data_IF_230909076864
#
_entry.id   IF_230909076864
#
_cell.length_a   1.000
_cell.length_b   1.000
_cell.length_c   1.000
_cell.angle_alpha   90.00
_cell.angle_beta   90.00
_cell.angle_gamma   90.00
#
_symmetry.space_group_name_H-M   'P 1'
#
loop_
_entity.id
_entity.type
_entity.pdbx_description
1 polymer ?
#
# COMPACT_ATOMS: atom_id res chain seq x y z
N UNK A 1 -13.57 -17.38 2.29
CA UNK A 1 -13.01 -18.16 0.87
C UNK A 1 -12.99 -16.96 0.14
N UNK A 2 -12.35 -16.88 -0.38
CA UNK A 2 -11.68 -16.26 -1.62
C UNK A 2 -12.65 -17.08 -3.04
N UNK A 3 -13.72 -16.23 -2.86
CA UNK A 3 -14.93 -16.71 -4.12
C UNK A 3 -13.91 -16.86 -4.95
N UNK A 4 -13.59 -17.99 -5.94
CA UNK A 4 -13.46 -18.27 -7.29
C UNK A 4 -13.40 -17.12 -8.21
N UNK A 5 -13.04 -16.34 -7.97
CA UNK A 5 -12.81 -14.63 -8.87
C UNK A 5 -12.07 -14.90 -10.26
N UNK A 6 -12.04 -16.16 -10.87
CA UNK A 6 -11.44 -17.00 -12.21
C UNK A 6 -12.38 -16.58 -12.91
N UNK A 7 -13.33 -16.37 -13.13
CA UNK A 7 -14.48 -16.07 -14.30
C UNK A 7 -15.08 -14.54 -14.54
N UNK A 8 -14.66 -13.75 -13.40
CA UNK A 8 -14.87 -12.22 -13.62
C UNK A 8 -14.53 -11.61 -14.04
N UNK A 9 -14.67 -10.22 -15.13
CA UNK A 9 -14.06 -8.97 -15.64
C UNK A 9 -13.19 -8.54 -14.92
N UNK A 10 -13.52 -8.66 -13.66
CA UNK A 10 -12.60 -7.99 -12.26
C UNK A 10 -11.56 -8.72 -11.93
N UNK A 11 -11.80 -9.84 -11.74
CA UNK A 11 -10.32 -11.31 -12.23
C UNK A 11 -9.36 -11.41 -12.75
N UNK A 12 -10.33 -10.91 -14.22
CA UNK A 12 -9.37 -10.88 -15.43
C UNK A 12 -8.48 -9.53 -15.02
N UNK A 13 -8.53 -8.78 -14.78
CA UNK A 13 -8.14 -6.61 -14.15
C UNK A 13 -7.20 -7.38 -13.29
N UNK A 14 -7.20 -7.91 -12.26
CA UNK A 14 -6.67 -8.53 -10.96
C UNK A 14 -5.81 -9.23 -11.39
N UNK A 15 -5.75 -9.98 -12.30
CA UNK A 15 -4.73 -11.40 -13.15
C UNK A 15 -3.79 -9.81 -14.05
N UNK A 16 -4.41 -9.43 -14.18
CA UNK A 16 -3.56 -8.55 -15.82
C UNK A 16 -2.35 -7.49 -15.01
N UNK A 17 -3.47 -6.94 -13.34
CA UNK A 17 -2.40 -6.57 -12.83
C UNK A 17 -1.73 -7.19 -12.11
N UNK A 18 -1.64 -8.11 -11.42
CA UNK A 18 -0.74 -9.08 -11.10
C UNK A 18 0.45 -9.13 -11.89
N UNK A 19 0.37 -8.94 -12.77
CA UNK A 19 1.65 -9.29 -14.08
C UNK A 19 2.20 -7.88 -14.34
N UNK A 20 1.69 -7.15 -13.74
CA UNK A 20 2.00 -5.93 -13.97
C UNK A 20 2.40 -4.58 -12.91
N UNK A 21 2.00 -5.09 -11.40
CA UNK A 21 2.42 -4.77 -10.41
C UNK A 21 2.51 -6.28 -9.58
N UNK A 22 3.05 -6.21 -8.54
CA UNK A 22 2.80 -7.74 -7.75
C UNK A 22 1.75 -7.09 -6.61
N UNK A 23 0.59 -7.15 -7.69
CA UNK A 23 -0.71 -6.87 -6.92
C UNK A 23 -1.25 -8.08 -5.85
N UNK A 24 -0.16 -9.04 -5.25
CA UNK A 24 -0.17 -9.75 -4.38
C UNK A 24 0.18 -8.95 -3.11
N UNK A 25 -0.88 -8.69 -2.55
CA UNK A 25 -0.66 -8.02 -0.77
C UNK A 25 0.21 -9.16 -0.36
N UNK A 26 1.91 -8.50 -0.21
CA UNK A 26 3.07 -8.63 0.71
C UNK A 26 2.37 -8.80 2.20
N UNK A 27 1.85 -9.81 3.26
CA UNK A 27 2.14 -9.33 4.53
C UNK A 27 3.25 -9.73 5.24
N UNK A 28 3.83 -9.01 6.43
CA UNK A 28 4.85 -9.86 7.52
C UNK A 28 4.09 -10.71 7.65
N UNK A 29 4.78 -12.13 8.36
CA UNK A 29 4.53 -12.66 9.52
C UNK A 29 3.92 -12.60 10.98
N UNK A 30 4.37 -11.62 11.63
CA UNK A 30 4.21 -11.23 12.61
C UNK A 30 2.62 -10.66 13.30
N UNK A 31 1.89 -10.61 12.59
CA UNK A 31 0.49 -9.53 13.01
C UNK A 31 -0.21 -9.98 13.71
N UNK A 32 -0.22 -11.14 14.90
CA UNK A 32 -1.04 -11.66 15.18
C UNK A 32 -1.22 -10.73 16.75
N UNK A 33 -2.61 -9.85 16.79
CA UNK A 33 -2.35 -9.61 17.90
C UNK A 33 -1.93 -7.91 17.78
N UNK A 34 -1.71 -7.52 16.44
CA UNK A 34 -1.29 -6.23 16.41
C UNK A 34 -2.63 -5.45 15.70
N UNK A 35 -2.72 -4.14 16.12
CA UNK A 35 -2.84 -2.96 15.31
C UNK A 35 -2.76 -2.73 13.96
N UNK A 36 -3.34 -2.67 13.33
CA UNK A 36 -2.47 -3.02 11.63
C UNK A 36 -3.39 -1.46 10.84
N UNK A 37 -2.65 -1.07 10.17
CA UNK A 37 -3.27 0.31 9.11
C UNK A 37 -2.78 0.19 7.95
N UNK A 38 -4.10 -0.68 6.98
CA UNK A 38 -3.78 -0.75 5.45
C UNK A 38 -4.30 0.52 4.68
N UNK A 39 -3.31 1.29 4.24
CA UNK A 39 -3.08 2.63 3.11
C UNK A 39 -4.02 2.33 1.99
N UNK A 40 -5.11 2.46 1.65
CA UNK A 40 -5.48 2.60 0.01
C UNK A 40 -6.09 0.83 0.14
N UNK A 41 -6.60 0.77 1.25
CA UNK A 41 -7.17 -0.64 1.17
C UNK A 41 -8.65 -0.91 -0.16
N UNK A 42 -8.71 -0.40 -0.53
CA UNK A 42 -9.54 -0.19 -1.63
C UNK A 42 -11.25 -0.48 -0.94
N UNK A 43 -11.44 -2.13 -2.04
CA UNK A 43 -12.88 -2.65 -1.39
C UNK A 43 -12.91 -3.10 -0.09
N UNK A 44 -11.76 -3.27 0.63
CA UNK A 44 -11.65 -3.64 2.13
C UNK A 44 -10.73 -5.01 1.65
N UNK A 45 -10.51 -5.25 0.33
CA UNK A 45 -9.92 -7.00 0.18
C UNK A 45 -8.46 -7.21 0.99
N UNK A 46 -7.81 -6.26 1.19
CA UNK A 46 -6.11 -6.38 1.09
C UNK A 46 -6.52 -6.40 3.32
N UNK A 47 -7.50 -5.37 3.69
CA UNK A 47 -7.76 -5.55 5.36
C UNK A 47 -8.48 -6.74 5.99
N UNK A 48 -9.16 -7.11 5.00
CA UNK A 48 -10.10 -8.50 5.34
C UNK A 48 -8.90 -9.36 5.94
N UNK A 49 -8.03 -9.38 4.56
CA UNK A 49 -6.82 -10.40 4.75
C UNK A 49 -6.43 -10.31 6.27
N UNK A 50 -5.81 -8.96 6.22
CA UNK A 50 -5.22 -8.70 7.92
C UNK A 50 -5.69 -8.94 8.83
N UNK A 51 -7.02 -8.67 8.68
CA UNK A 51 -7.68 -9.20 10.30
C UNK A 51 -7.64 -10.65 10.02
N UNK A 52 -8.07 -11.56 9.35
CA UNK A 52 -7.67 -13.20 9.20
C UNK A 52 -6.21 -13.24 9.80
N UNK A 53 -5.43 -12.09 9.49
CA UNK A 53 -3.71 -12.32 10.50
C UNK A 53 -3.61 -11.94 11.93
N UNK A 54 -4.57 -10.72 12.45
CA UNK A 54 -4.16 -10.09 13.46
C UNK A 54 -4.95 -10.95 14.55
N UNK A 55 -6.18 -12.06 14.28
CA UNK A 55 -6.98 -12.60 14.66
C UNK A 55 -7.64 -11.55 15.78
N UNK A 56 -8.33 -12.59 16.90
CA UNK A 56 -8.86 -12.14 18.08
C UNK A 56 -8.82 -10.57 19.28
N UNK A 57 -6.89 -10.44 18.90
CA UNK A 57 -6.64 -9.68 19.83
C UNK A 57 -5.65 -8.75 19.01
N UNK A 58 -6.09 -8.56 17.54
CA UNK A 58 -5.93 -7.72 16.89
C UNK A 58 -6.87 -6.40 16.47
N UNK A 59 -6.29 -5.46 15.60
CA UNK A 59 -7.09 -4.69 15.73
C UNK A 59 -6.91 -4.01 14.05
N UNK A 60 -7.65 -3.45 13.05
CA UNK A 60 -7.24 -3.42 11.09
C UNK A 60 -8.06 -1.62 11.39
N UNK A 61 -7.39 -1.29 10.63
CA UNK A 61 -7.99 0.72 10.13
C UNK A 61 -7.70 -0.01 8.47
N UNK A 62 -8.70 0.02 7.95
CA UNK A 62 -8.55 0.10 6.47
C UNK A 62 -8.79 1.64 5.90
N UNK A 63 -7.77 2.67 5.69
CA UNK A 63 -8.08 3.53 4.92
C UNK A 63 -7.86 3.69 3.05
N UNK A 64 -9.09 4.94 2.46
CA UNK A 64 -8.91 4.26 0.70
C UNK A 64 -9.18 6.08 0.77
N UNK A 65 -8.74 6.92 0.11
CA UNK A 65 -9.08 8.17 -0.33
C UNK A 65 -9.97 8.31 -1.06
N UNK A 66 -11.13 7.47 -1.57
CA UNK A 66 -12.10 7.08 -2.11
C UNK A 66 -13.12 6.58 -1.04
N UNK A 67 -14.44 7.41 -1.19
CA UNK A 67 -15.58 7.32 0.03
C UNK A 67 -16.33 6.08 -0.45
N UNK A 68 -16.66 6.20 -2.07
CA UNK A 68 -17.41 4.94 -2.28
C UNK A 68 -16.69 3.55 -2.51
N UNK A 69 -15.53 3.69 -2.74
CA UNK A 69 -14.48 1.92 -2.24
C UNK A 69 -14.63 1.95 -0.72
N UNK A 70 -14.80 2.54 0.49
CA UNK A 70 -15.04 2.61 1.68
C UNK A 70 -16.40 1.95 2.14
N UNK A 71 -17.44 2.81 1.27
CA UNK A 71 -18.86 2.08 0.96
C UNK A 71 -18.90 0.90 0.85
N UNK A 72 -18.18 0.63 0.02
CA UNK A 72 -18.09 -1.41 -0.59
C UNK A 72 -17.43 -1.93 -0.11
N UNK A 73 -16.35 -1.65 0.91
CA UNK A 73 -15.53 -2.20 1.55
C UNK A 73 -16.07 -2.14 3.31
N UNK A 74 -17.27 -1.73 3.34
CA UNK A 74 -18.39 -1.67 4.57
C UNK A 74 -19.15 -2.52 4.13
N UNK A 75 -19.89 -3.24 3.03
CA UNK A 75 -20.86 -3.26 2.62
C UNK A 75 -20.38 -5.01 2.79
N UNK A 76 -19.13 -5.03 2.25
CA UNK A 76 -18.64 -6.79 2.00
C UNK A 76 -17.94 -7.14 3.42
N UNK A 77 -17.70 -6.47 4.57
CA UNK A 77 -16.93 -6.49 5.49
C UNK A 77 -17.88 -8.18 6.78
N UNK A 78 -19.36 -7.80 6.75
CA UNK A 78 -19.99 -8.84 7.44
C UNK A 78 -19.93 -10.02 6.07
N UNK A 79 -19.62 -9.91 5.02
CA UNK A 79 -19.89 -11.19 4.61
C UNK A 79 -18.50 -11.98 5.22
N UNK A 80 -17.73 -11.28 5.58
CA UNK A 80 -15.90 -12.38 5.95
C UNK A 80 -16.72 -13.11 6.73
N UNK A 81 -16.14 -14.27 6.95
CA UNK A 81 -16.02 -15.50 7.72
C UNK A 81 -15.87 -15.48 9.42
N UNK A 82 -14.81 -14.25 9.91
CA UNK A 82 -14.77 -13.36 11.14
C UNK A 82 -15.25 -13.11 11.70
N UNK A 83 -16.15 -11.99 10.70
CA UNK A 83 -17.12 -10.99 11.33
C UNK A 83 -18.12 -10.71 11.44
N UNK A 84 -18.71 -11.41 10.71
CA UNK A 84 -20.72 -11.06 11.11
C UNK A 84 -20.97 -9.68 11.23
N UNK A 85 -22.13 -9.81 11.78
CA UNK A 85 -22.71 -8.54 12.38
C UNK A 85 -21.65 -7.60 12.75
N UNK A 86 -20.95 -7.82 13.76
CA UNK A 86 -20.09 -7.49 14.69
C UNK A 86 -18.59 -7.68 14.09
N UNK A 87 -18.59 -7.12 13.17
CA UNK A 87 -17.44 -6.69 12.29
C UNK A 87 -16.36 -5.63 12.83
N UNK A 88 -17.22 -4.47 13.17
CA UNK A 88 -16.66 -3.20 13.83
C UNK A 88 -15.78 -3.51 15.27
N UNK A 89 -16.22 -4.79 15.51
CA UNK A 89 -15.31 -5.07 16.64
C UNK A 89 -13.38 -5.49 16.31
N UNK A 90 -13.28 -5.58 15.14
CA UNK A 90 -12.15 -5.99 14.51
C UNK A 90 -11.78 -5.14 13.55
N UNK A 91 -12.67 -4.60 13.21
CA UNK A 91 -11.83 -3.18 11.79
C UNK A 91 -12.93 -2.01 12.14
N UNK A 92 -12.07 -0.84 11.93
CA UNK A 92 -12.72 0.20 11.10
C UNK A 92 -12.02 0.56 9.52
N UNK A 93 -13.11 1.17 9.01
CA UNK A 93 -13.17 1.41 7.64
C UNK A 93 -13.15 3.02 7.17
N UNK A 94 -12.38 3.55 7.30
CA UNK A 94 -12.52 5.03 6.86
C UNK A 94 -11.96 5.63 5.50
N UNK A 95 -12.61 6.95 5.21
CA UNK A 95 -11.99 7.65 4.48
C UNK A 95 -11.09 8.65 4.73
N UNK A 96 -9.48 8.30 3.91
CA UNK A 96 -8.42 9.29 4.31
C UNK A 96 -7.87 9.30 3.30
N UNK A 97 -7.04 10.68 3.41
CA UNK A 97 -6.15 10.74 2.65
C UNK A 97 -4.70 10.64 3.24
N UNK A 98 -3.39 9.79 2.69
CA UNK A 98 -2.42 9.21 3.46
C UNK A 98 -1.43 10.35 4.10
N UNK A 99 -1.49 11.57 3.41
CA UNK A 99 -1.02 13.17 3.74
C UNK A 99 -1.55 13.41 4.73
N UNK A 100 -3.02 13.21 5.30
CA UNK A 100 -3.42 13.60 6.44
C UNK A 100 -4.45 12.79 7.47
N UNK A 101 -4.04 11.72 8.04
CA UNK A 101 -3.99 10.37 8.92
C UNK A 101 -4.79 11.20 9.95
N UNK A 102 -4.28 11.85 10.70
CA UNK A 102 -4.82 12.33 11.48
C UNK A 102 -6.45 13.00 11.34
N UNK A 103 -6.91 13.50 10.16
CA UNK A 103 -8.15 14.40 10.18
C UNK A 103 -9.27 13.17 9.84
N UNK A 104 -8.83 11.77 9.54
CA UNK A 104 -9.61 10.79 10.20
C UNK A 104 -9.53 9.92 10.95
N UNK A 105 -9.04 10.46 12.15
CA UNK A 105 -8.94 10.23 13.39
C UNK A 105 -8.36 9.18 13.95
N UNK A 106 -6.98 9.15 13.25
CA UNK A 106 -5.82 7.81 13.57
C UNK A 106 -4.67 8.51 14.05
N UNK A 107 -4.73 8.31 15.52
CA UNK A 107 -3.44 9.13 16.41
C UNK A 107 -2.67 8.66 16.16
N UNK A 108 -1.65 9.60 16.98
CA UNK A 108 -0.30 9.60 17.45
C UNK A 108 0.10 8.35 17.92
N UNK A 109 1.48 7.29 17.56
CA UNK A 109 1.45 5.46 18.04
C UNK A 109 0.54 5.04 18.27
N UNK A 110 -0.78 5.18 17.71
CA UNK A 110 -1.68 4.41 17.87
C UNK A 110 -1.69 3.04 16.77
N UNK A 111 -0.56 3.01 16.14
CA UNK A 111 -0.40 1.58 14.82
C UNK A 111 0.64 1.18 15.03
N UNK A 112 0.51 -0.32 15.28
CA UNK A 112 2.14 -1.20 15.20
C UNK A 112 2.23 -1.94 14.45
N UNK A 113 1.59 -1.86 13.07
CA UNK A 113 1.95 -1.95 11.25
C UNK A 113 1.46 -1.26 10.44
N UNK A 114 2.04 -0.62 9.82
CA UNK A 114 1.69 -0.31 8.63
C UNK A 114 1.84 -0.70 7.51
N UNK A 115 0.58 -1.58 6.63
CA UNK A 115 0.95 -1.64 5.61
C UNK A 115 0.71 -1.02 3.97
N UNK A 116 1.24 -1.30 3.40
CA UNK A 116 1.32 -0.45 2.59
C UNK A 116 1.26 -0.83 0.57
N UNK A 117 0.73 -0.84 -0.36
CA UNK A 117 1.11 -1.82 -1.36
C UNK A 117 0.66 -1.30 -2.84
N UNK A 118 2.56 -0.29 -2.95
CA UNK A 118 2.88 0.52 -4.49
C UNK A 118 2.01 1.22 -4.31
N UNK A 119 1.33 1.77 -3.52
CA UNK A 119 0.15 3.02 -3.85
C UNK A 119 0.89 4.55 -3.54
N UNK A 120 1.89 4.84 -2.66
CA UNK A 120 2.60 6.01 -2.64
C UNK A 120 3.69 5.82 -3.38
N UNK A 121 4.32 5.26 -4.26
CA UNK A 121 4.68 5.74 -5.97
C UNK A 121 3.52 6.73 -7.04
N UNK A 122 1.96 6.60 -6.13
CA UNK A 122 1.84 7.88 -6.69
C UNK A 122 1.32 9.25 -5.95
N UNK A 123 1.80 8.86 -4.49
CA UNK A 123 1.60 10.15 -3.42
C UNK A 123 1.75 11.73 -4.35
N UNK A 124 1.09 12.20 -4.50
CA UNK A 124 1.57 13.79 -4.85
C UNK A 124 3.05 14.44 -3.79
N UNK A 125 2.82 14.24 -2.74
CA UNK A 125 3.26 14.71 -1.91
C UNK A 125 4.15 13.38 -0.78
N UNK A 126 5.08 12.53 -1.14
CA UNK A 126 5.56 11.16 -0.71
C UNK A 126 5.79 11.40 0.55
N UNK A 127 6.78 12.54 0.95
CA UNK A 127 7.30 13.10 2.19
C UNK A 127 6.52 13.11 3.22
N UNK A 128 5.06 14.15 3.28
CA UNK A 128 4.37 14.21 3.48
C UNK A 128 3.03 12.85 4.60
N UNK A 129 3.13 12.00 3.27
CA UNK A 129 2.46 10.68 3.79
C UNK A 129 3.59 9.95 4.39
N UNK A 130 5.07 9.79 4.34
CA UNK A 130 5.48 9.00 4.72
C UNK A 130 6.09 9.69 6.30
N UNK A 131 5.80 10.81 6.43
CA UNK A 131 5.67 11.39 7.68
C UNK A 131 4.17 10.95 8.75
N UNK A 132 3.51 10.93 8.18
CA UNK A 132 1.73 10.58 8.98
C UNK A 132 2.16 9.13 9.18
N UNK A 133 2.66 8.33 8.37
CA UNK A 133 3.09 6.70 8.44
C UNK A 133 3.89 6.79 9.67
N UNK A 134 4.83 7.51 9.74
CA UNK A 134 5.76 7.59 11.44
C UNK A 134 5.07 8.46 11.99
N UNK A 135 4.77 9.41 11.74
CA UNK A 135 3.90 9.85 13.33
C UNK A 135 2.75 8.77 13.97
N UNK A 136 1.97 8.07 13.23
CA UNK A 136 0.59 6.93 13.61
C UNK A 136 1.74 5.81 14.38
N UNK A 137 2.70 5.49 14.00
CA UNK A 137 3.86 4.01 14.28
C UNK A 137 3.55 3.96 16.13
N UNK A 138 3.66 3.45 16.64
CA UNK A 138 3.88 2.97 17.63
C UNK A 138 5.17 2.91 18.35
N UNK A 139 5.73 2.95 19.25
CA UNK A 139 7.40 2.66 19.40
C UNK A 139 7.28 1.08 19.18
N UNK A 140 8.54 0.59 18.38
CA UNK A 140 8.82 -0.26 17.95
C UNK A 140 8.06 -0.90 16.87
N UNK A 141 7.01 0.19 16.33
CA UNK A 141 6.06 -0.63 15.30
C UNK A 141 6.85 0.21 13.62
N UNK A 142 6.58 -0.82 12.47
CA UNK A 142 7.33 -0.58 11.74
C UNK A 142 6.08 -0.12 10.36
N UNK A 143 7.13 0.10 9.39
CA UNK A 143 6.35 0.12 8.18
C UNK A 143 6.41 -0.70 6.93
N UNK A 144 5.29 -1.46 6.46
CA UNK A 144 6.08 -2.80 5.73
C UNK A 144 5.05 -2.04 4.09
N UNK A 145 6.53 -1.94 3.01
CA UNK A 145 5.85 -1.28 1.95
C UNK A 145 6.41 -1.67 1.38
N UNK A 146 5.47 -2.47 0.15
CA UNK A 146 5.75 -3.34 -1.29
C UNK A 146 5.51 -1.76 -2.14
N UNK A 147 7.08 -1.68 -2.63
CA UNK A 147 7.70 -0.76 -3.85
C UNK A 147 8.22 -1.13 -5.02
N UNK A 148 7.80 -0.62 -5.66
CA UNK A 148 8.38 -0.82 -7.44
C UNK A 148 9.27 0.64 -7.04
N UNK A 149 10.78 0.02 -7.40
CA UNK A 149 12.03 1.02 -7.74
C UNK A 149 12.88 0.76 -8.80
N UNK A 150 12.90 1.97 -9.02
CA UNK A 150 13.86 2.20 -10.66
C UNK A 150 15.08 2.35 -9.89
N UNK A 151 15.85 1.11 -10.99
CA UNK A 151 17.85 1.03 -10.83
C UNK A 151 18.84 2.22 -10.99
N UNK A 152 17.90 3.05 -11.51
CA UNK A 152 18.84 4.58 -12.44
C UNK A 152 17.49 5.54 -11.84
N UNK A 153 18.00 6.65 -11.51
CA UNK A 153 17.28 7.96 -12.59
C UNK A 153 16.18 7.71 -13.36
N UNK A 154 14.89 8.35 -12.82
CA UNK A 154 13.84 8.39 -14.15
C UNK A 154 14.32 9.32 -14.66
N UNK A 155 14.08 9.56 -16.78
CA UNK A 155 14.54 11.14 -17.17
C UNK A 155 13.19 12.17 -16.70
N UNK A 156 13.68 13.30 -16.61
CA UNK A 156 12.84 14.41 -16.42
C UNK A 156 11.49 14.08 -17.33
N UNK A 157 10.16 13.84 -16.99
CA UNK A 157 8.86 14.18 -17.39
C UNK A 157 8.71 15.61 -17.85
N UNK A 158 7.65 15.83 -18.95
CA UNK A 158 7.02 17.18 -18.90
C UNK A 158 5.71 17.03 -18.76
N UNK A 159 4.95 18.44 -18.05
CA UNK A 159 4.12 18.47 -17.17
C UNK A 159 3.16 17.19 -17.96
N UNK A 160 2.66 17.58 -19.33
CA UNK A 160 1.98 16.51 -19.69
C UNK A 160 2.27 15.05 -19.87
N UNK A 161 3.37 14.61 -19.53
CA UNK A 161 3.90 13.94 -19.81
C UNK A 161 3.79 12.69 -18.34
N UNK A 162 4.03 14.09 -16.72
CA UNK A 162 3.64 13.74 -16.00
C UNK A 162 2.20 13.35 -15.20
N UNK A 163 1.43 14.11 -15.92
CA UNK A 163 -0.25 13.80 -16.19
C UNK A 163 -0.85 12.68 -16.88
N UNK A 164 -0.29 12.16 -18.24
CA UNK A 164 -0.38 11.30 -18.86
C UNK A 164 -0.02 9.69 -18.01
N UNK A 165 1.18 9.71 -17.09
CA UNK A 165 1.61 8.64 -16.38
C UNK A 165 1.70 8.59 -14.88
N UNK A 166 0.71 9.53 -14.56
CA UNK A 166 0.44 9.47 -13.26
C UNK A 166 0.18 8.27 -12.41
N UNK A 167 -0.85 7.21 -13.45
CA UNK A 167 -1.30 6.29 -13.20
C UNK A 167 -0.34 4.82 -13.33
N UNK A 168 1.08 5.40 -13.64
CA UNK A 168 1.70 4.30 -14.17
C UNK A 168 2.87 4.35 -13.02
N UNK A 169 3.47 3.07 -12.22
CA UNK A 169 4.13 2.78 -11.14
C UNK A 169 5.48 2.65 -11.43
N UNK A 170 5.90 2.82 -12.49
CA UNK A 170 7.04 2.58 -13.20
C UNK A 170 7.56 3.66 -13.37
N UNK A 171 6.68 4.57 -13.70
CA UNK A 171 7.10 6.50 -14.52
C UNK A 171 7.11 7.32 -12.79
N UNK A 172 6.21 6.49 -11.72
CA UNK A 172 6.57 7.37 -11.01
C UNK A 172 7.62 6.62 -9.31
N UNK A 173 8.16 5.49 -10.23
CA UNK A 173 9.30 4.55 -9.28
C UNK A 173 10.27 5.26 -8.67
N UNK A 174 10.62 5.95 -7.81
CA UNK A 174 11.40 5.99 -6.35
C UNK A 174 12.64 5.54 -7.13
N UNK A 175 14.03 5.83 -7.13
CA UNK A 175 15.09 5.09 -6.84
C UNK A 175 15.24 4.45 -5.22
N UNK A 176 16.51 3.68 -5.01
CA UNK A 176 16.44 3.24 -4.05
C UNK A 176 17.11 4.32 -3.01
N UNK A 177 17.71 5.16 -3.22
CA UNK A 177 18.85 6.68 -2.88
C UNK A 177 17.41 7.28 -2.27
N UNK A 178 16.57 7.81 -3.52
CA UNK A 178 15.93 8.35 -2.99
C UNK A 178 14.59 7.92 -2.70
N UNK A 179 14.30 6.79 -2.30
CA UNK A 179 13.38 6.25 -1.37
C UNK A 179 13.90 6.13 0.66
N UNK A 180 15.36 6.03 0.48
CA UNK A 180 16.02 6.21 1.71
C UNK A 180 16.11 7.28 2.20
N UNK A 181 16.29 8.66 1.15
CA UNK A 181 16.19 9.52 1.49
C UNK A 181 14.58 10.62 2.15
N UNK A 182 13.85 9.97 1.90
CA UNK A 182 12.76 10.49 2.03
C UNK A 182 12.15 9.56 3.21
N UNK A 183 12.11 8.44 3.44
CA UNK A 183 12.59 7.98 5.01
C UNK A 183 12.83 8.35 5.95
N UNK A 184 13.84 9.11 6.00
CA UNK A 184 15.39 9.40 6.41
C UNK A 184 14.44 10.93 7.10
N UNK A 185 14.17 11.90 6.02
CA UNK A 185 13.21 13.15 5.95
C UNK A 185 11.62 12.84 6.89
N UNK A 186 11.39 11.90 6.19
CA UNK A 186 10.10 11.55 7.00
C UNK A 186 10.32 10.98 8.91
N UNK A 187 11.54 10.49 9.30
CA UNK A 187 11.62 10.25 11.17
C UNK A 187 11.80 9.14 10.91
N UNK A 188 12.16 8.26 10.00
CA UNK A 188 12.27 6.92 10.21
C UNK A 188 13.50 6.59 10.84
N UNK A 189 13.72 5.69 11.45
CA UNK A 189 15.41 5.35 12.06
C UNK A 189 16.10 4.12 11.54
N UNK A 190 15.69 3.63 10.90
CA UNK A 190 16.29 1.96 10.20
C UNK A 190 15.35 1.66 9.34
N UNK A 191 15.83 1.33 8.22
CA UNK A 191 15.14 0.25 7.32
C UNK A 191 15.90 -1.07 6.08
N UNK A 192 14.74 -1.72 6.56
CA UNK A 192 15.44 -3.02 5.09
C UNK A 192 14.89 -3.25 4.13
N UNK A 193 15.63 -3.42 3.29
CA UNK A 193 14.98 -3.96 1.69
C UNK A 193 14.70 -5.66 1.69
N UNK A 194 13.41 -5.72 1.79
CA UNK A 194 13.71 -7.15 1.24
C UNK A 194 12.89 -7.92 0.17
N UNK A 195 13.17 -9.26 -0.18
CA UNK A 195 12.80 -9.81 -1.22
C UNK A 195 12.83 -9.06 -2.73
N UNK A 196 13.82 -8.24 -3.05
CA UNK A 196 14.08 -7.81 -4.25
C UNK A 196 13.72 -8.68 -5.22
N UNK A 197 13.27 -8.41 -6.63
CA UNK A 197 13.08 -8.95 -7.56
C UNK A 197 13.14 -8.17 -8.82
N UNK A 198 13.51 -8.58 -9.97
CA UNK A 198 13.12 -7.78 -11.23
C UNK A 198 11.93 -7.57 -11.49
N UNK A 199 11.95 -6.75 -11.92
CA UNK A 199 10.44 -6.46 -12.81
C UNK A 199 10.32 -5.86 -13.97
N UNK A 200 10.08 -6.15 -14.83
CA UNK A 200 9.68 -5.59 -15.85
C UNK A 200 8.52 -5.18 -16.81
N UNK A 201 8.30 -3.80 -17.17
CA UNK A 201 6.96 -3.17 -17.81
C UNK A 201 6.90 -4.47 -18.58
N UNK A 202 4.88 -4.50 -18.49
CA UNK A 202 5.07 -5.03 -19.84
C UNK A 202 4.84 -4.20 -20.63
N UNK A 203 4.00 -5.12 -22.03
CA UNK A 203 3.88 -4.55 -23.36
C UNK A 203 2.84 -2.86 -23.25
N UNK A 204 2.12 -2.98 -22.11
CA UNK A 204 0.99 -2.35 -21.93
C UNK A 204 1.32 -1.23 -21.27
N UNK A 205 2.64 -1.83 -20.27
CA UNK A 205 3.03 -0.37 -19.85
C UNK A 205 4.07 0.43 -20.04
N UNK A 206 4.78 -0.23 -21.13
CA UNK A 206 5.95 0.20 -21.94
C UNK A 206 5.54 1.83 -22.90
N UNK A 207 6.07 2.52 -22.10
CA UNK A 207 6.23 4.11 -22.76
C UNK A 207 7.36 4.21 -23.26
N UNK A 208 7.79 4.61 -24.33
CA UNK A 208 8.88 5.17 -25.18
C UNK A 208 9.95 5.69 -24.37
N UNK A 209 9.62 6.44 -23.47
CA UNK A 209 10.36 7.54 -22.31
C UNK A 209 10.72 6.34 -21.49
N UNK A 210 10.37 5.15 -21.23
CA UNK A 210 10.74 4.16 -20.03
C UNK A 210 11.51 2.98 -20.69
N UNK A 211 11.97 3.39 -22.04
CA UNK A 211 12.66 2.05 -22.58
C UNK A 211 13.84 1.93 -22.32
N UNK A 212 14.63 0.84 -21.93
CA UNK A 212 16.02 0.87 -21.69
C UNK A 212 16.38 1.21 -19.78
N UNK A 213 14.83 1.75 -19.17
CA UNK A 213 14.95 1.67 -17.63
C UNK A 213 14.70 0.29 -17.05
N UNK A 214 15.60 -0.07 -15.86
CA UNK A 214 15.11 -1.49 -15.24
C UNK A 214 14.27 -1.31 -13.66
N UNK A 215 14.38 -1.59 -13.79
CA UNK A 215 12.96 -1.90 -12.40
C UNK A 215 13.14 -2.97 -11.42
N UNK A 216 13.08 -2.73 -10.39
CA UNK A 216 12.71 -3.85 -9.14
C UNK A 216 11.46 -3.83 -8.29
N UNK A 217 10.63 -4.31 -8.01
CA UNK A 217 10.20 -4.80 -6.47
C UNK A 217 10.37 -4.94 -5.40
N UNK A 218 10.24 -4.55 -4.35
CA UNK A 218 10.92 -4.68 -2.71
C UNK A 218 9.94 -4.71 -1.77
N UNK A 219 9.99 -5.56 -0.74
CA UNK A 219 9.08 -4.84 0.35
C UNK A 219 10.26 -3.86 1.01
N UNK A 220 9.90 -3.00 1.22
CA UNK A 220 10.45 -2.08 2.71
C UNK A 220 10.25 -2.13 4.04
N UNK A 221 11.11 -2.41 4.98
CA UNK A 221 10.54 -2.55 6.13
C UNK A 221 11.27 -1.29 6.79
N UNK A 222 10.14 -0.43 7.78
CA UNK A 222 11.12 0.59 7.84
C UNK A 222 10.57 1.18 9.17
N UNK A 223 11.37 1.35 10.71
CA UNK A 223 10.81 1.57 12.10
C UNK A 223 11.19 3.15 12.03
N UNK A 224 9.90 4.06 12.42
CA UNK A 224 10.26 5.10 13.41
C UNK A 224 10.99 5.20 14.59
#
# INVERSE_FOLDING_TARGET
>A
TYVDAESSAEAKWWRNARRHTRCVMVLPDDLAGKRVLDIECRKGLGAFKIADRVGEGGFVVGTDSSTEKIEVAEELAPQQHWAGDAWQQHMRLVQADPTDLLAAGIDDASIDVVVVNSVLNFAPNRLKAFSEIARVLAPGGYLYHDAVLALQPLPPLSQAGHDALAANVFATAPTKEELVRILQEAGFSSWEFLNEQPLEPQREDAIESLSGLTFESAVVRAFA
#
